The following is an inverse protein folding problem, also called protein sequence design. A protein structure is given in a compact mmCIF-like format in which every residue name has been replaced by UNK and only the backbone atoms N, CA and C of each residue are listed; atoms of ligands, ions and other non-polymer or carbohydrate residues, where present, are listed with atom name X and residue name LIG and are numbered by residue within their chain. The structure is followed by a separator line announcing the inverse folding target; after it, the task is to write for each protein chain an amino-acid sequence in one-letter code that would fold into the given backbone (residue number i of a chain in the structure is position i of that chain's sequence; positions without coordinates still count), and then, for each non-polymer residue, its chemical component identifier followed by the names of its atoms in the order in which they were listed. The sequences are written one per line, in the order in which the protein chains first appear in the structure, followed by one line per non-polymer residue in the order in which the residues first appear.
data_IF_691143454070
#
_entry.id   IF_691143454070
#
_cell.length_a   1.000
_cell.length_b   1.000
_cell.length_c   1.000
_cell.angle_alpha   90.00
_cell.angle_beta   90.00
_cell.angle_gamma   90.00
#
_symmetry.space_group_name_H-M   'P 1'
#
loop_
_entity.id
_entity.type
_entity.pdbx_description
1 polymer ?
#
# COMPACT_ATOMS: atom_id res chain seq x y z
N UNK A 1 -15.30 -25.17 -24.76
CA UNK A 1 -15.20 -23.62 -24.61
C UNK A 1 -13.72 -22.98 -25.06
N UNK A 2 -13.35 -23.11 -25.89
CA UNK A 2 -11.53 -22.45 -25.79
C UNK A 2 -11.56 -20.74 -25.23
N UNK A 3 -11.27 -20.42 -24.62
CA UNK A 3 -11.30 -19.22 -24.12
C UNK A 3 -9.62 -18.85 -24.40
N UNK A 4 -9.88 -17.75 -25.33
CA UNK A 4 -8.87 -17.22 -25.79
C UNK A 4 -8.49 -15.31 -24.81
N UNK A 5 -7.00 -15.73 -24.18
CA UNK A 5 -7.11 -14.51 -23.62
C UNK A 5 -5.80 -14.11 -24.44
N UNK A 6 -6.05 -12.93 -24.49
CA UNK A 6 -5.32 -11.92 -25.25
C UNK A 6 -4.88 -10.80 -24.42
N UNK A 7 -3.61 -10.76 -24.29
CA UNK A 7 -2.56 -9.97 -23.58
C UNK A 7 -2.28 -9.10 -24.47
N UNK A 8 -2.68 -7.86 -24.59
CA UNK A 8 -2.57 -6.81 -25.57
C UNK A 8 -1.16 -5.80 -24.83
N UNK A 9 -0.53 -5.63 -26.01
CA UNK A 9 0.76 -4.69 -25.92
C UNK A 9 -0.46 -2.92 -26.31
N UNK A 10 -0.22 -1.97 -25.28
CA UNK A 10 -0.50 -0.85 -25.67
C UNK A 10 -0.86 -0.21 -27.18
N UNK A 11 0.29 -0.73 -27.66
CA UNK A 11 0.16 -0.46 -29.40
C UNK A 11 -0.27 -1.70 -30.27
N UNK A 12 -0.89 -2.05 -30.11
CA UNK A 12 -1.59 -3.71 -30.92
C UNK A 12 -2.82 -2.87 -31.21
N UNK A 13 -2.96 -3.08 -32.65
CA UNK A 13 -4.29 -2.53 -32.95
C UNK A 13 -5.05 -3.67 -32.98
N UNK A 14 -5.93 -3.72 -32.25
CA UNK A 14 -6.98 -4.24 -31.73
C UNK A 14 -8.38 -4.77 -33.24
N UNK A 15 -8.51 -6.00 -33.86
CA UNK A 15 -9.11 -6.38 -34.59
C UNK A 15 -10.88 -5.02 -34.37
N UNK A 16 -11.27 -5.26 -35.22
CA UNK A 16 -12.27 -3.72 -35.24
C UNK A 16 -13.76 -5.01 -34.59
N UNK A 17 -13.53 -6.16 -34.56
CA UNK A 17 -14.43 -7.04 -33.85
C UNK A 17 -14.10 -7.88 -32.73
N UNK A 18 -13.18 -7.67 -32.42
CA UNK A 18 -12.35 -7.79 -31.08
C UNK A 18 -13.43 -7.19 -29.62
N UNK A 19 -13.90 -8.12 -28.84
CA UNK A 19 -14.16 -7.96 -27.42
C UNK A 19 -13.65 -7.26 -26.45
N UNK A 20 -13.03 -6.51 -26.33
CA UNK A 20 -12.57 -5.86 -24.99
C UNK A 20 -13.33 -6.06 -23.85
N UNK A 21 -12.33 -7.15 -22.73
CA UNK A 21 -12.75 -7.28 -21.45
C UNK A 21 -12.05 -6.77 -20.54
N UNK A 22 -12.54 -5.77 -20.07
CA UNK A 22 -11.33 -5.22 -18.41
C UNK A 22 -11.81 -5.76 -17.63
N UNK A 23 -10.66 -6.67 -17.39
CA UNK A 23 -10.83 -7.21 -16.05
C UNK A 23 -10.56 -6.48 -14.91
N UNK A 24 -11.19 -6.05 -13.72
CA UNK A 24 -11.21 -5.28 -12.80
C UNK A 24 -9.91 -6.18 -11.81
N UNK A 25 -9.23 -5.52 -10.82
CA UNK A 25 -8.39 -5.69 -9.80
C UNK A 25 -9.15 -6.33 -8.92
N UNK A 26 -9.44 -7.70 -8.34
CA UNK A 26 -9.94 -7.96 -7.25
C UNK A 26 -9.00 -7.64 -5.87
N UNK A 27 -10.51 -7.42 -4.83
CA UNK A 27 -10.06 -6.95 -3.61
C UNK A 27 -10.16 -7.75 -2.44
N UNK A 28 -9.67 -7.38 -1.18
CA UNK A 28 -9.84 -8.53 -0.23
C UNK A 28 -11.83 -8.37 -0.07
N UNK A 29 -12.49 -7.66 0.18
CA UNK A 29 -13.51 -8.65 -0.05
C UNK A 29 -14.07 -9.25 -0.96
N UNK A 30 -13.81 -9.14 -2.24
CA UNK A 30 -14.41 -10.25 -2.69
C UNK A 30 -13.60 -11.59 -3.48
N UNK A 31 -12.66 -11.83 -2.03
CA UNK A 31 -12.02 -13.10 -1.61
C UNK A 31 -12.92 -13.64 -0.61
N UNK A 32 -12.98 -12.85 0.26
CA UNK A 32 -14.20 -13.09 1.39
C UNK A 32 -15.22 -13.40 0.98
N UNK A 33 -15.82 -12.88 0.33
CA UNK A 33 -16.99 -13.22 -0.36
C UNK A 33 -17.30 -14.20 -1.27
N UNK A 34 -16.01 -14.87 -1.96
CA UNK A 34 -16.18 -16.37 -2.66
C UNK A 34 -15.94 -17.45 -1.62
N UNK A 35 -14.83 -17.11 -0.92
CA UNK A 35 -14.16 -18.24 0.22
C UNK A 35 -14.69 -17.63 1.39
N UNK A 36 -15.67 -18.06 1.94
CA UNK A 36 -16.21 -17.38 3.39
C UNK A 36 -15.28 -18.03 4.48
N UNK A 37 -14.55 -19.10 4.65
CA UNK A 37 -13.19 -19.57 5.59
C UNK A 37 -12.14 -18.55 5.37
N UNK A 38 -11.63 -17.90 4.38
CA UNK A 38 -10.33 -16.99 4.54
C UNK A 38 -10.64 -16.12 5.02
N UNK A 39 -9.49 -15.96 6.28
CA UNK A 39 -9.20 -14.88 7.12
C UNK A 39 -9.19 -13.08 6.35
N UNK A 40 -10.08 -12.09 7.42
CA UNK A 40 -9.56 -10.62 6.57
C UNK A 40 -8.32 -10.52 5.91
N UNK A 41 -7.11 -10.47 7.21
CA UNK A 41 -5.77 -10.33 7.13
C UNK A 41 -5.77 -10.95 5.93
N UNK A 42 -5.46 -12.28 5.99
CA UNK A 42 -5.25 -12.74 4.92
C UNK A 42 -5.38 -12.70 3.48
N UNK A 43 -6.85 -12.49 3.29
CA UNK A 43 -7.40 -11.92 2.08
C UNK A 43 -6.45 -10.10 2.01
N UNK A 44 -6.29 -9.70 2.54
CA UNK A 44 -5.82 -8.34 2.62
C UNK A 44 -3.96 -8.54 2.50
N UNK A 45 -3.45 -9.16 2.92
CA UNK A 45 -2.11 -9.89 2.92
C UNK A 45 -1.99 -10.52 0.99
N UNK A 46 -3.22 -11.35 0.45
CA UNK A 46 -2.86 -11.64 -0.57
C UNK A 46 -3.33 -10.47 -1.90
N UNK A 47 -3.86 -9.64 -1.53
CA UNK A 47 -4.21 -8.43 -2.69
C UNK A 47 -3.06 -7.54 -2.24
N UNK A 48 -2.38 -7.42 -1.15
CA UNK A 48 -1.06 -6.74 -1.11
C UNK A 48 -0.34 -7.42 -2.07
N UNK A 49 -0.26 -8.57 -1.97
CA UNK A 49 0.98 -9.29 -2.68
C UNK A 49 1.16 -9.20 -4.30
N UNK A 50 -0.44 -9.09 -4.42
CA UNK A 50 -0.69 -9.32 -6.39
C UNK A 50 -1.16 -8.10 -6.60
N UNK A 51 -1.57 -6.69 -5.94
CA UNK A 51 -2.05 -5.80 -6.34
C UNK A 51 -3.42 -6.11 -7.15
N UNK A 52 -4.21 -6.94 -6.49
CA UNK A 52 -5.52 -8.02 -7.13
C UNK A 52 -5.29 -8.22 -8.32
N UNK A 53 -4.26 -8.72 -8.91
CA UNK A 53 -3.96 -9.00 -10.28
C UNK A 53 -4.80 -10.59 -10.48
N UNK A 54 -6.03 -11.03 -11.14
CA UNK A 54 -6.53 -12.16 -11.23
C UNK A 54 -5.36 -13.35 -11.35
N UNK A 55 -4.73 -13.08 -12.43
CA UNK A 55 -3.53 -14.15 -12.35
C UNK A 55 -2.78 -14.65 -11.75
N UNK A 56 -2.54 -13.84 -10.77
CA UNK A 56 -1.50 -13.57 -9.73
C UNK A 56 -2.32 -14.46 -8.41
N UNK A 57 -3.31 -13.76 -7.99
CA UNK A 57 -4.73 -13.89 -6.82
C UNK A 57 -4.82 -15.97 -7.39
N UNK A 58 -4.83 -16.29 -8.56
CA UNK A 58 -5.04 -17.70 -8.80
C UNK A 58 -4.18 -18.72 -8.23
N UNK A 59 -2.86 -17.98 -8.20
CA UNK A 59 -1.70 -18.87 -7.50
C UNK A 59 -1.87 -19.40 -6.17
N UNK A 60 -2.30 -18.64 -5.65
CA UNK A 60 -2.99 -19.17 -4.00
C UNK A 60 -4.27 -19.81 -4.01
N UNK A 61 -3.84 -20.95 -3.23
CA UNK A 61 -4.87 -21.93 -2.41
C UNK A 61 -5.06 -21.37 -1.16
N UNK A 62 -6.72 -20.80 -1.45
CA UNK A 62 -7.22 -19.89 -0.50
C UNK A 62 -8.07 -20.63 0.69
N UNK A 63 -7.60 -22.01 0.64
CA UNK A 63 -7.82 -22.86 1.39
C UNK A 63 -6.72 -23.89 2.50
N UNK A 64 -5.84 -22.80 1.84
CA UNK A 64 -4.75 -22.98 2.41
C UNK A 64 -4.28 -22.30 3.55
N UNK A 65 -3.05 -22.33 4.45
CA UNK A 65 -2.70 -21.15 5.46
C UNK A 65 -1.88 -20.27 4.74
N UNK A 66 -1.36 -19.09 5.34
CA UNK A 66 -0.81 -18.18 4.34
C UNK A 66 0.22 -18.69 4.13
N UNK A 67 1.15 -19.27 5.33
CA UNK A 67 2.82 -19.87 5.50
C UNK A 67 2.55 -20.65 4.10
N UNK A 68 2.17 -21.48 4.22
CA UNK A 68 2.12 -22.73 2.96
C UNK A 68 2.13 -22.22 1.41
N UNK A 69 1.08 -21.14 1.36
CA UNK A 69 0.91 -20.53 -0.28
C UNK A 69 2.56 -19.42 0.02
N UNK A 70 2.97 -19.00 0.83
CA UNK A 70 4.37 -18.74 0.88
C UNK A 70 4.88 -19.41 0.51
N UNK A 71 5.39 -20.58 1.04
CA UNK A 71 6.41 -21.75 0.45
C UNK A 71 6.00 -22.42 -0.37
N UNK A 72 4.85 -22.65 -1.10
CA UNK A 72 4.83 -23.16 -2.67
C UNK A 72 5.30 -21.50 -3.81
N UNK A 73 4.49 -20.53 -3.57
CA UNK A 73 4.52 -19.35 -4.16
C UNK A 73 6.53 -18.78 -4.12
N UNK A 74 7.75 -18.54 -3.14
CA UNK A 74 8.70 -18.73 -3.14
C UNK A 74 9.72 -19.95 -3.36
N UNK A 75 9.08 -20.41 -5.06
CA UNK A 75 10.10 -21.45 -5.65
C UNK A 75 11.02 -20.98 -6.84
N UNK A 76 11.71 -21.72 -7.21
CA UNK A 76 13.16 -20.93 -8.43
C UNK A 76 11.74 -20.90 -9.76
N UNK A 77 10.86 -21.77 -9.77
CA UNK A 77 9.88 -22.17 -11.10
C UNK A 77 8.46 -21.10 -10.90
N UNK A 78 8.52 -20.90 -9.76
CA UNK A 78 7.17 -20.08 -9.57
C UNK A 78 6.72 -19.18 -10.61
N UNK A 79 5.69 -19.23 -10.98
CA UNK A 79 5.04 -18.11 -11.75
C UNK A 79 4.38 -16.65 -11.09
N UNK A 80 4.26 -16.46 -10.38
CA UNK A 80 4.55 -15.34 -9.12
C UNK A 80 6.03 -14.80 -8.94
N UNK A 81 7.14 -15.26 -9.15
CA UNK A 81 8.20 -14.72 -9.11
C UNK A 81 8.68 -14.30 -10.28
N UNK A 82 8.69 -14.80 -11.73
CA UNK A 82 8.76 -14.89 -13.13
C UNK A 82 8.10 -13.84 -13.27
N UNK A 83 6.26 -13.44 -12.99
CA UNK A 83 5.88 -12.12 -13.61
C UNK A 83 6.12 -11.49 -13.40
N UNK A 84 7.01 -10.27 -12.75
CA UNK A 84 7.90 -9.47 -12.99
C UNK A 84 8.95 -9.07 -13.97
N UNK A 85 9.69 -10.08 -14.14
CA UNK A 85 10.73 -10.05 -15.17
C UNK A 85 10.31 -10.38 -16.56
N UNK A 86 9.52 -11.28 -16.38
CA UNK A 86 8.62 -11.30 -17.80
C UNK A 86 7.95 -10.12 -17.97
N UNK A 87 7.29 -9.69 -17.29
CA UNK A 87 6.37 -7.84 -17.35
C UNK A 87 7.51 -7.12 -17.88
N UNK A 88 8.39 -7.15 -17.21
CA UNK A 88 9.46 -5.68 -17.37
C UNK A 88 10.06 -6.16 -19.07
N UNK A 89 10.22 -7.53 -19.50
CA UNK A 89 11.05 -8.27 -20.57
C UNK A 89 9.72 -7.96 -22.01
N UNK A 90 8.69 -7.68 -22.06
CA UNK A 90 7.89 -7.39 -22.77
C UNK A 90 6.87 -6.07 -22.66
N UNK A 91 7.50 -5.14 -21.75
CA UNK A 91 7.60 -3.63 -21.81
C UNK A 91 8.76 -3.21 -22.15
N UNK A 92 9.79 -3.41 -21.90
CA UNK A 92 11.32 -2.15 -21.99
C UNK A 92 12.06 -3.30 -22.99
N UNK A 93 12.76 -2.78 -23.78
CA UNK A 93 13.88 -3.51 -24.65
C UNK A 93 15.37 -3.52 -23.59
N UNK A 94 15.77 -3.23 -22.61
CA UNK A 94 16.67 -3.06 -21.71
C UNK A 94 16.02 -3.17 -20.42
N UNK A 95 15.68 -4.22 -19.46
CA UNK A 95 15.00 -4.55 -18.44
C UNK A 95 16.13 -4.68 -17.41
N UNK A 96 17.14 -5.09 -17.69
CA UNK A 96 18.30 -4.83 -16.58
C UNK A 96 18.65 -3.03 -15.87
N UNK A 97 18.46 -1.92 -17.12
CA UNK A 97 18.33 -1.11 -16.82
C UNK A 97 17.36 -0.48 -15.83
N UNK A 98 16.34 -1.29 -16.08
CA UNK A 98 15.06 -0.74 -15.16
C UNK A 98 15.19 -1.76 -13.40
N UNK A 99 15.92 -2.52 -13.96
CA UNK A 99 15.61 -3.37 -13.02
C UNK A 99 16.67 -2.79 -11.63
N UNK A 100 17.54 -1.96 -12.19
CA UNK A 100 18.61 -1.26 -11.29
C UNK A 100 17.80 -0.07 -11.01
N UNK A 101 16.87 0.05 -11.53
CA UNK A 101 16.50 1.28 -11.04
C UNK A 101 15.13 1.34 -9.70
N UNK A 102 14.41 0.61 -10.05
CA UNK A 102 13.20 -0.18 -9.28
C UNK A 102 14.21 -0.90 -8.37
N UNK A 103 15.34 -1.26 -8.28
CA UNK A 103 15.56 -1.80 -6.70
C UNK A 103 15.93 -1.22 -5.98
N UNK A 104 16.91 0.20 -6.39
CA UNK A 104 17.20 1.01 -6.16
C UNK A 104 16.09 2.43 -4.90
N UNK A 105 14.73 2.02 -6.01
CA UNK A 105 13.93 2.66 -4.90
C UNK A 105 13.12 1.84 -4.30
N UNK A 106 13.50 0.38 -3.84
CA UNK A 106 13.05 -0.59 -3.35
C UNK A 106 13.85 -0.39 -1.70
N UNK A 107 15.17 -0.28 -1.60
CA UNK A 107 15.82 0.36 -1.04
C UNK A 107 15.77 1.52 -0.38
N UNK A 108 15.18 2.38 -0.88
CA UNK A 108 15.03 3.84 -0.09
C UNK A 108 15.47 4.64 -1.26
N UNK A 109 15.96 4.88 -2.54
CA UNK A 109 16.79 5.60 -3.32
C UNK A 109 15.81 6.69 -3.75
N UNK A 110 14.95 7.47 -2.97
CA UNK A 110 13.29 7.94 -3.32
C UNK A 110 13.82 9.59 -4.10
N UNK A 111 15.16 9.61 -4.71
CA UNK A 111 15.55 11.21 -5.18
C UNK A 111 16.16 10.77 -6.69
N UNK A 112 16.29 11.44 -7.71
CA UNK A 112 16.95 11.32 -8.83
C UNK A 112 18.59 11.14 -8.56
N UNK A 113 19.28 12.27 -7.68
CA UNK A 113 20.42 12.01 -7.46
C UNK A 113 20.61 10.75 -6.81
N UNK A 114 19.97 10.53 -5.84
CA UNK A 114 20.03 8.97 -5.23
C UNK A 114 20.18 7.75 -6.43
N UNK A 115 19.73 7.92 -6.85
CA UNK A 115 19.49 6.78 -8.11
C UNK A 115 20.56 7.07 -9.11
N UNK A 116 20.79 8.21 -9.08
CA UNK A 116 22.21 8.23 -10.19
C UNK A 116 23.60 7.75 -9.70
N UNK A 117 23.55 8.05 -8.33
CA UNK A 117 24.79 7.19 -7.38
C UNK A 117 24.48 6.16 -7.25
N UNK A 118 23.55 5.64 -7.00
CA UNK A 118 23.40 4.16 -6.41
C UNK A 118 23.56 3.47 -7.85
N UNK A 119 23.20 3.52 -9.02
CA UNK A 119 23.33 3.02 -10.64
C UNK A 119 24.10 3.21 -11.39
N UNK A 120 24.87 4.44 -10.86
CA UNK A 120 26.28 5.07 -11.89
C UNK A 120 25.59 5.39 -13.11
N UNK A 121 24.12 5.79 -13.30
CA UNK A 121 23.46 6.16 -14.51
C UNK A 121 23.58 8.04 -14.00
N UNK A 122 24.15 8.75 -15.72
CA UNK A 122 23.74 10.26 -15.20
C UNK A 122 22.18 10.19 -14.99
N UNK A 123 21.86 11.38 -14.36
CA UNK A 123 20.77 12.37 -13.90
C UNK A 123 19.42 12.18 -15.34
N UNK A 124 20.20 12.39 -16.33
CA UNK A 124 19.27 12.37 -17.53
C UNK A 124 18.73 11.04 -17.98
N UNK A 125 19.74 10.35 -18.13
CA UNK A 125 19.22 8.82 -18.20
C UNK A 125 18.21 8.14 -17.19
N UNK A 126 18.70 8.29 -15.98
CA UNK A 126 17.70 7.94 -14.58
C UNK A 126 16.21 8.88 -14.92
N UNK A 127 16.26 9.95 -14.96
CA UNK A 127 15.10 10.73 -15.43
C UNK A 127 14.04 10.05 -16.68
N UNK A 128 14.73 9.79 -17.89
CA UNK A 128 13.99 9.31 -18.82
C UNK A 128 13.33 8.01 -18.15
N UNK A 129 14.76 7.00 -18.04
CA UNK A 129 13.46 5.74 -17.58
C UNK A 129 12.53 5.57 -16.20
N UNK A 130 12.93 6.67 -15.41
CA UNK A 130 11.69 7.17 -13.97
C UNK A 130 10.58 7.34 -15.49
N UNK A 131 10.23 8.77 -16.53
CA UNK A 131 9.35 8.75 -16.89
C UNK A 131 8.80 7.45 -17.72
N UNK A 132 9.63 6.58 -17.86
CA UNK A 132 8.81 5.42 -19.09
C UNK A 132 8.50 4.50 -18.02
N UNK A 133 8.75 4.44 -16.28
CA UNK A 133 7.74 3.44 -15.63
C UNK A 133 6.79 4.43 -14.68
N UNK A 134 7.00 5.42 -15.08
CA UNK A 134 5.52 6.14 -14.29
C UNK A 134 4.44 6.03 -15.43
N UNK A 135 4.90 6.17 -16.42
CA UNK A 135 3.68 6.28 -18.02
C UNK A 135 3.80 4.82 -17.72
N UNK A 136 4.53 3.75 -17.66
CA UNK A 136 3.99 2.14 -17.25
C UNK A 136 3.01 1.73 -16.32
N UNK A 137 3.01 2.82 -14.77
CA UNK A 137 2.49 2.30 -14.20
C UNK A 137 3.49 1.70 -12.54
N UNK A 138 4.62 1.69 -13.01
CA UNK A 138 5.72 0.66 -12.10
C UNK A 138 6.07 1.63 -10.82
N UNK A 139 5.96 3.20 -11.15
CA UNK A 139 5.66 4.19 -9.78
C UNK A 139 5.21 5.06 -9.41
N UNK A 140 5.40 5.68 -8.65
CA UNK A 140 4.61 6.74 -8.14
C UNK A 140 5.37 7.61 -7.82
N UNK A 141 4.96 9.20 -8.13
CA UNK A 141 5.28 10.00 -7.73
C UNK A 141 4.90 11.13 -7.00
N UNK A 142 5.66 11.85 -5.77
CA UNK A 142 5.35 12.44 -4.85
C UNK A 142 6.04 13.70 -4.90
N UNK A 143 5.50 15.17 -4.90
CA UNK A 143 6.22 16.19 -4.41
C UNK A 143 5.88 16.47 -3.31
N UNK A 144 7.27 16.56 -2.54
CA UNK A 144 7.40 16.73 -0.99
C UNK A 144 8.40 18.53 -0.57
N UNK A 145 7.46 19.11 0.65
CA UNK A 145 9.05 20.02 0.23
C UNK A 145 9.85 19.63 1.30
N UNK A 146 11.27 20.19 1.26
CA UNK A 146 12.58 19.90 2.43
C UNK A 146 12.46 20.69 3.12
N UNK A 147 13.43 20.83 4.31
CA UNK A 147 13.24 21.30 5.16
C UNK A 147 13.85 22.90 5.24
N UNK A 148 14.31 23.22 3.71
CA UNK A 148 14.15 24.98 3.24
C UNK A 148 12.98 24.72 2.74
N UNK A 149 12.10 24.44 2.57
CA UNK A 149 10.83 24.67 1.34
C UNK A 149 10.75 24.42 0.15
N UNK A 150 11.72 23.79 -0.18
CA UNK A 150 12.09 23.74 -1.61
C UNK A 150 11.41 22.36 -1.68
N UNK A 151 10.01 22.60 -3.31
CA UNK A 151 9.66 21.46 -3.83
C UNK A 151 10.89 20.27 -4.42
N UNK A 152 10.52 19.06 -3.62
CA UNK A 152 11.27 17.76 -4.45
C UNK A 152 10.61 17.03 -5.14
N UNK A 153 10.88 16.12 -6.21
CA UNK A 153 10.03 14.55 -6.58
C UNK A 153 10.98 14.00 -5.79
N UNK A 154 9.45 13.53 -4.99
CA UNK A 154 10.28 11.83 -5.08
C UNK A 154 9.58 10.75 -5.49
N UNK A 155 9.89 9.44 -6.09
CA UNK A 155 9.65 8.53 -5.96
C UNK A 155 10.26 6.97 -5.93
N UNK A 156 8.74 6.70 -5.56
CA UNK A 156 8.61 5.06 -5.21
C UNK A 156 7.51 4.14 -5.80
N UNK A 157 8.22 2.83 -5.52
CA UNK A 157 7.61 1.84 -5.67
C UNK A 157 5.67 1.67 -5.78
N UNK A 158 4.50 1.50 -7.17
CA UNK A 158 3.74 1.31 -6.96
C UNK A 158 3.23 -0.11 -7.11
N UNK A 159 2.41 -0.42 -5.75
CA UNK A 159 2.21 -1.71 -5.40
C UNK A 159 2.92 -2.16 -4.93
N UNK A 160 2.09 -3.28 -3.86
CA UNK A 160 2.88 -4.26 -2.82
C UNK A 160 3.35 -5.46 -3.81
N UNK A 161 2.98 -5.27 -4.91
CA UNK A 161 3.44 -7.10 -5.31
C UNK A 161 5.15 -6.37 -6.06
N UNK A 162 5.75 -5.38 -6.47
CA UNK A 162 6.64 -4.77 -6.89
C UNK A 162 7.38 -4.84 -5.45
N UNK A 163 7.01 -4.47 -4.42
CA UNK A 163 7.55 -4.27 -3.23
C UNK A 163 8.18 -5.61 -2.71
N UNK A 164 7.44 -6.16 -2.85
CA UNK A 164 7.56 -7.87 -2.08
C UNK A 164 8.63 -8.63 -2.96
N UNK A 165 8.84 -8.08 -4.16
CA UNK A 165 9.72 -8.86 -5.19
C UNK A 165 10.93 -7.98 -4.84
N UNK A 166 10.96 -6.50 -5.34
CA UNK A 166 12.27 -6.33 -5.24
C UNK A 166 12.73 -5.76 -3.91
N UNK A 167 12.27 -6.08 -2.72
CA UNK A 167 12.82 -6.05 -0.87
C UNK A 167 12.94 -7.56 -0.63
N UNK A 168 12.30 -8.41 -1.25
CA UNK A 168 12.40 -9.95 -0.93
C UNK A 168 13.10 -10.47 -1.34
N UNK A 169 12.23 -10.92 -2.87
CA UNK A 169 12.81 -11.93 -4.14
C UNK A 169 14.58 -11.33 -4.78
N UNK A 170 13.97 -10.30 -5.10
CA UNK A 170 15.48 -9.56 -5.65
C UNK A 170 16.79 -9.82 -5.28
N UNK A 171 17.08 -9.50 -4.34
CA UNK A 171 18.25 -9.42 -3.60
C UNK A 171 18.50 -10.83 -2.94
N UNK A 172 17.84 -11.61 -2.89
CA UNK A 172 17.99 -12.99 -2.12
C UNK A 172 17.71 -14.16 -3.46
N UNK A 173 17.68 -14.10 -4.80
CA UNK A 173 17.47 -15.31 -5.55
C UNK A 173 17.64 -16.53 -5.17
N UNK A 174 18.80 -16.50 -4.50
CA UNK A 174 19.45 -17.65 -4.65
C UNK A 174 18.85 -18.48 -3.32
N UNK A 175 18.42 -17.98 -2.05
CA UNK A 175 17.90 -18.23 -1.22
C UNK A 175 16.36 -19.54 -1.57
N UNK A 176 15.95 -19.24 -2.72
CA UNK A 176 14.22 -19.63 -3.14
C UNK A 176 14.31 -20.67 -4.00
N UNK A 177 16.10 -21.11 -4.12
CA UNK A 177 16.25 -22.61 -5.29
C UNK A 177 16.06 -23.82 -4.71
N UNK A 178 15.60 -23.68 -3.12
CA UNK A 178 15.54 -25.18 -2.63
C UNK A 178 14.01 -24.48 -1.64
N UNK A 179 13.40 -25.54 -1.48
CA UNK A 179 12.38 -25.46 -0.95
C UNK A 179 12.10 -24.82 0.36
N UNK A 180 11.52 -23.89 1.18
CA UNK A 180 11.90 -22.96 2.09
C UNK A 180 11.06 -23.63 3.57
N UNK A 181 12.01 -23.65 4.49
CA UNK A 181 10.92 -24.37 5.84
C UNK A 181 10.34 -23.54 6.05
N UNK A 182 9.53 -24.10 7.82
CA UNK A 182 8.19 -23.08 8.17
C UNK A 182 9.04 -21.60 9.20
N UNK A 183 10.46 -22.07 9.26
CA UNK A 183 11.08 -20.65 10.25
C UNK A 183 11.15 -19.71 9.32
N UNK A 184 12.13 -19.88 7.97
CA UNK A 184 11.99 -19.15 6.95
C UNK A 184 10.90 -18.32 6.15
N UNK A 185 9.75 -19.55 6.12
CA UNK A 185 8.52 -19.01 5.66
C UNK A 185 7.59 -17.50 6.55
N UNK A 186 7.77 -18.03 7.72
CA UNK A 186 7.37 -17.13 8.79
C UNK A 186 8.06 -15.64 9.06
N UNK A 187 9.25 -15.33 8.59
CA UNK A 187 10.43 -14.58 8.63
C UNK A 187 10.02 -13.96 7.37
N UNK A 188 9.36 -14.64 5.81
CA UNK A 188 8.90 -13.96 4.87
C UNK A 188 7.25 -13.70 5.04
N UNK A 189 6.85 -13.99 5.65
CA UNK A 189 5.19 -13.28 6.36
C UNK A 189 5.42 -11.92 6.90
N UNK A 190 6.51 -12.03 7.79
CA UNK A 190 6.85 -11.02 8.66
C UNK A 190 7.25 -9.50 7.55
N UNK A 191 8.25 -10.23 6.70
CA UNK A 191 8.41 -9.39 5.87
C UNK A 191 7.60 -8.58 4.73
N UNK A 192 6.69 -9.44 4.43
CA UNK A 192 5.74 -9.40 3.15
C UNK A 192 4.88 -7.98 3.72
N UNK A 193 4.48 -9.05 5.35
CA UNK A 193 3.31 -7.32 6.31
C UNK A 193 4.36 -6.39 6.27
N UNK A 194 5.52 -6.12 6.24
CA UNK A 194 6.35 -4.64 6.27
C UNK A 194 5.96 -4.17 5.07
N UNK A 195 6.72 -4.65 4.39
CA UNK A 195 6.64 -4.06 3.25
C UNK A 195 5.19 -3.76 2.03
N UNK A 196 4.32 -5.01 1.96
CA UNK A 196 3.67 -4.76 0.74
C UNK A 196 2.39 -4.92 2.09
N UNK A 197 1.83 -5.55 2.99
CA UNK A 197 0.39 -5.51 3.52
C UNK A 197 0.05 -3.92 3.91
N UNK A 198 1.42 -3.57 4.94
CA UNK A 198 1.11 -2.32 5.74
C UNK A 198 1.22 -0.76 4.46
N UNK A 199 2.25 -0.89 3.23
CA UNK A 199 1.93 -0.23 2.18
C UNK A 199 0.02 -0.16 1.84
N UNK A 200 -0.14 -1.44 1.69
CA UNK A 200 -1.82 -1.43 1.07
C UNK A 200 -2.55 -1.30 2.08
N UNK A 201 -2.56 -1.61 3.41
CA UNK A 201 -3.33 -0.94 4.91
C UNK A 201 -3.73 0.63 4.41
N UNK A 202 -2.03 1.26 4.45
CA UNK A 202 -2.06 2.68 4.17
C UNK A 202 -2.99 3.41 3.49
N UNK A 203 -2.75 2.56 1.90
CA UNK A 203 -3.50 3.12 1.11
C UNK A 203 -4.75 3.62 1.33
N UNK A 204 -5.77 2.11 2.07
CA UNK A 204 -6.93 2.00 2.36
C UNK A 204 -7.44 2.72 3.31
N UNK A 205 -6.43 3.24 3.98
CA UNK A 205 -6.85 4.31 4.82
C UNK A 205 -7.40 5.78 4.96
N UNK A 206 -6.12 5.92 3.68
CA UNK A 206 -6.09 7.26 3.30
C UNK A 206 -7.64 7.57 2.23
N UNK A 207 -7.61 5.90 1.64
CA UNK A 207 -9.13 5.91 0.65
C UNK A 207 -10.09 6.34 1.65
N UNK A 208 -10.56 5.64 2.64
CA UNK A 208 -11.53 5.60 3.26
C UNK A 208 -11.58 6.93 4.13
N UNK A 209 -10.62 7.86 5.05
CA UNK A 209 -10.68 8.92 5.01
C UNK A 209 -11.08 9.67 4.37
N UNK A 210 -10.49 9.82 2.67
CA UNK A 210 -10.59 10.99 1.64
C UNK A 210 -12.55 11.07 1.37
N UNK A 211 -13.07 10.11 1.46
CA UNK A 211 -14.44 9.98 1.32
C UNK A 211 -15.16 10.08 2.72
N UNK A 212 -14.82 10.18 3.85
CA UNK A 212 -15.43 10.20 5.06
C UNK A 212 -15.09 11.44 5.75
N UNK A 213 -14.01 12.00 5.37
CA UNK A 213 -14.07 13.40 5.76
C UNK A 213 -14.64 14.46 5.97
N UNK A 214 -15.41 14.53 4.94
CA UNK A 214 -16.92 15.76 5.32
C UNK A 214 -17.23 15.39 5.91
N UNK A 215 -18.10 14.16 6.21
CA UNK A 215 -19.04 14.09 7.13
C UNK A 215 -18.79 14.47 8.76
N UNK A 216 -17.16 14.88 8.61
CA UNK A 216 -16.79 15.07 10.59
C UNK A 216 -16.86 16.42 10.46
N UNK A 217 -16.92 17.08 9.37
CA UNK A 217 -16.54 19.15 9.38
C UNK A 217 -18.18 19.66 9.72
N UNK A 218 -19.16 18.88 9.97
CA UNK A 218 -20.57 19.21 10.19
C UNK A 218 -20.94 20.09 8.90
N UNK A 219 -21.39 21.16 8.82
CA UNK A 219 -22.26 22.18 8.13
C UNK A 219 -21.80 22.39 6.25
N UNK A 220 -20.21 21.73 5.88
CA UNK A 220 -19.90 21.29 4.74
C UNK A 220 -18.41 22.02 4.51
N UNK A 221 -18.40 22.82 5.85
CA UNK A 221 -17.44 23.82 6.21
C UNK A 221 -15.85 22.94 6.15
N UNK A 222 -15.74 21.36 5.14
CA UNK A 222 -14.05 21.16 4.61
C UNK A 222 -14.12 22.15 4.05
N UNK A 223 -12.69 23.20 4.55
CA UNK A 223 -12.20 24.71 4.48
C UNK A 223 -11.40 23.77 2.75
N UNK A 224 -12.38 23.99 1.86
CA UNK A 224 -12.06 23.79 0.30
C UNK A 224 -10.85 24.46 0.25
N UNK A 225 -9.94 24.43 0.75
CA UNK A 225 -8.35 24.89 0.43
C UNK A 225 -7.45 24.07 1.17
N UNK A 226 -7.32 23.52 2.27
CA UNK A 226 -6.74 22.60 2.85
C UNK A 226 -6.28 21.60 2.80
N UNK A 227 -5.48 20.76 1.98
CA UNK A 227 -5.11 19.50 1.24
C UNK A 227 -4.59 18.77 2.66
N UNK A 228 -5.27 17.57 2.50
CA UNK A 228 -4.52 16.54 3.88
C UNK A 228 -3.29 16.33 3.29
N UNK A 229 -1.97 16.70 4.74
CA UNK A 229 -0.45 16.87 5.03
C UNK A 229 -0.45 15.21 5.35
N UNK A 230 0.44 14.54 4.38
CA UNK A 230 1.12 13.27 4.95
C UNK A 230 1.82 13.42 5.74
N UNK A 231 2.41 12.28 6.61
CA UNK A 231 3.94 11.83 6.99
C UNK A 231 4.03 13.15 8.10
N UNK A 232 3.29 13.50 9.07
CA UNK A 232 3.74 14.89 9.09
C UNK A 232 4.11 14.76 11.04
N UNK A 233 5.01 15.56 11.18
CA UNK A 233 5.40 15.29 12.77
C UNK A 233 5.17 16.31 13.58
N UNK A 234 4.49 16.26 14.68
CA UNK A 234 3.58 17.32 15.61
C UNK A 234 4.06 17.09 16.98
N UNK A 235 5.22 18.29 17.35
CA UNK A 235 5.95 18.37 18.80
C UNK A 235 6.06 16.72 18.69
N UNK A 236 7.21 16.61 17.96
CA UNK A 236 7.52 15.17 18.03
C UNK A 236 7.06 13.80 17.61
N UNK A 237 5.20 13.96 17.70
CA UNK A 237 5.14 12.38 17.52
C UNK A 237 4.53 12.43 16.02
N UNK A 238 4.83 11.59 15.14
CA UNK A 238 4.58 11.10 13.83
C UNK A 238 2.90 10.87 13.81
N UNK A 239 2.31 11.28 12.81
CA UNK A 239 1.02 11.02 12.46
C UNK A 239 1.04 10.95 11.09
N UNK A 240 0.15 10.30 10.40
CA UNK A 240 0.30 9.84 9.00
C UNK A 240 -0.59 10.29 8.34
N UNK A 241 -1.75 11.16 8.86
CA UNK A 241 -2.36 12.35 8.27
C UNK A 241 -2.81 13.21 8.95
N UNK A 242 -2.49 14.28 8.36
CA UNK A 242 -3.62 15.98 9.29
C UNK A 242 -4.64 16.54 8.16
N UNK A 243 -5.65 17.25 8.75
CA UNK A 243 -6.17 18.03 8.09
C UNK A 243 -6.83 19.24 8.85
N UNK A 244 -6.19 19.95 8.31
CA UNK A 244 -7.03 21.58 9.12
C UNK A 244 -7.80 21.88 8.81
N UNK A 245 -9.29 22.05 9.78
CA UNK A 245 -10.18 22.58 9.22
C UNK A 245 -10.35 24.59 10.01
N UNK A 246 -11.38 24.71 9.77
CA UNK A 246 -11.95 25.92 10.00
C UNK A 246 -12.25 26.22 11.96
N UNK A 247 -12.68 25.12 12.46
CA UNK A 247 -12.72 25.08 13.63
C UNK A 247 -12.69 23.75 14.82
N UNK A 248 -11.89 22.94 13.28
CA UNK A 248 -11.84 21.57 14.26
C UNK A 248 -10.28 20.87 13.52
N UNK A 249 -9.39 20.39 13.85
CA UNK A 249 -8.64 19.50 12.92
C UNK A 249 -8.54 18.06 13.19
N UNK A 250 -8.59 17.10 11.96
CA UNK A 250 -8.72 15.68 12.28
C UNK A 250 -7.18 15.55 11.72
N UNK A 251 -7.00 14.45 12.94
CA UNK A 251 -5.33 14.22 13.25
C UNK A 251 -5.84 12.28 13.16
N UNK A 252 -5.12 11.69 12.18
CA UNK A 252 -4.77 10.28 11.80
C UNK A 252 -3.75 9.19 12.38
N UNK A 253 -4.10 8.17 12.91
CA UNK A 253 -3.44 7.46 13.09
C UNK A 253 -2.95 5.87 12.26
N UNK A 254 -2.02 5.38 11.86
CA UNK A 254 -2.02 4.09 11.44
C UNK A 254 -1.55 3.20 12.50
N UNK A 255 -2.36 2.28 12.67
CA UNK A 255 -1.65 1.18 13.73
C UNK A 255 -1.43 -0.48 12.68
N UNK A 256 -0.01 -0.96 12.92
CA UNK A 256 -0.07 -1.56 11.64
C UNK A 256 -0.01 -3.21 12.96
N UNK A 257 0.50 -3.12 13.67
CA UNK A 257 0.65 -4.12 14.39
C UNK A 257 -0.58 -4.98 15.11
N UNK A 258 -0.47 -6.20 14.57
CA UNK A 258 -1.69 -6.97 14.67
C UNK A 258 -1.50 -7.87 16.04
N UNK A 259 -1.01 -8.02 16.57
CA UNK A 259 -0.18 -8.18 17.88
C UNK A 259 0.12 -7.93 18.99
N UNK A 260 0.09 -6.42 19.10
CA UNK A 260 0.25 -5.79 19.71
C UNK A 260 -0.72 -4.32 19.60
N UNK A 261 -2.30 -4.57 20.12
CA UNK A 261 -3.49 -3.42 20.26
C UNK A 261 -2.57 -2.17 20.46
N UNK A 262 -3.52 -1.35 19.44
CA UNK A 262 -2.84 0.44 19.94
C UNK A 262 -2.86 0.82 21.22
N UNK A 263 -1.27 1.01 21.45
CA UNK A 263 -1.06 1.18 22.73
C UNK A 263 -2.00 2.75 23.61
N UNK A 264 -2.26 2.37 24.98
CA UNK A 264 -2.81 3.75 25.37
C UNK A 264 -1.65 5.18 25.61
N UNK A 265 -0.31 4.57 25.81
CA UNK A 265 0.79 5.81 26.03
C UNK A 265 0.68 6.72 24.57
N UNK A 266 0.74 6.00 23.75
CA UNK A 266 0.97 6.30 22.31
C UNK A 266 -0.25 7.36 21.95
N UNK A 267 -1.86 7.06 22.42
CA UNK A 267 -3.02 7.75 22.30
C UNK A 267 -2.52 9.00 23.05
N UNK A 268 -2.25 8.88 24.07
CA UNK A 268 -1.97 9.99 25.21
C UNK A 268 -0.95 10.79 24.74
N UNK A 269 0.39 10.43 23.99
CA UNK A 269 1.24 11.48 23.42
C UNK A 269 0.55 12.05 22.37
N UNK A 270 -0.52 11.60 21.36
CA UNK A 270 -0.56 11.92 20.55
C UNK A 270 -1.41 13.35 20.95
N UNK A 271 -2.30 13.49 22.01
CA UNK A 271 -3.48 14.11 22.37
C UNK A 271 -2.94 15.09 22.65
N UNK A 272 -1.84 15.23 23.85
CA UNK A 272 -0.56 15.95 24.42
C UNK A 272 -0.40 16.85 23.07
N UNK A 273 0.82 16.15 22.02
CA UNK A 273 0.97 17.03 20.95
C UNK A 273 0.45 17.68 19.90
N UNK A 274 -1.21 17.00 20.01
CA UNK A 274 -1.69 17.83 18.84
C UNK A 274 -2.81 18.93 19.80
N UNK A 275 -3.15 19.06 20.87
CA UNK A 275 -3.72 20.05 21.81
C UNK A 275 -2.57 21.13 21.99
N UNK A 276 -1.46 20.72 22.86
CA UNK A 276 -0.26 21.83 22.30
C UNK A 276 -0.44 23.11 20.80
N UNK A 277 -0.40 22.38 19.91
CA UNK A 277 -0.52 23.25 19.01
C UNK A 277 -1.77 23.83 18.01
N UNK A 278 -3.17 23.92 18.97
CA UNK A 278 -4.04 24.35 18.70
C UNK A 278 -5.12 23.69 20.10
N UNK A 279 -4.72 24.95 21.07
CA UNK A 279 -5.76 24.47 22.67
C UNK A 279 -7.15 24.69 22.58
N UNK A 280 -7.67 25.62 21.19
CA UNK A 280 -8.85 25.81 21.48
C UNK A 280 -10.17 25.01 20.26
N UNK A 281 -9.14 24.27 19.42
CA UNK A 281 -9.79 23.59 18.39
C UNK A 281 -10.44 22.20 18.78
N UNK A 282 -11.58 22.02 18.21
CA UNK A 282 -11.60 20.74 18.46
C UNK A 282 -11.27 19.70 17.50
N UNK A 283 -10.34 18.47 18.27
CA UNK A 283 -9.43 17.46 17.92
C UNK A 283 -10.47 16.63 17.55
N UNK A 284 -10.43 15.86 16.57
CA UNK A 284 -10.83 14.73 16.02
C UNK A 284 -9.92 14.20 15.68
N UNK A 285 -9.56 12.41 16.16
CA UNK A 285 -8.64 11.50 16.23
C UNK A 285 -8.96 10.08 15.29
N UNK A 286 -8.84 10.18 14.20
CA UNK A 286 -8.93 8.69 13.66
C UNK A 286 -8.14 7.58 14.10
N UNK A 287 -8.39 6.38 14.38
CA UNK A 287 -7.49 5.15 14.97
C UNK A 287 -7.50 4.33 13.68
N UNK A 288 -7.21 3.96 12.90
CA UNK A 288 -7.17 2.88 12.00
C UNK A 288 -5.94 1.72 12.13
N UNK A 289 -6.65 -0.13 12.62
CA UNK A 289 -6.41 -0.49 12.68
C UNK A 289 -6.44 -1.98 12.49
N UNK A 290 -4.99 -2.67 12.08
CA UNK A 290 -5.34 -3.77 11.60
C UNK A 290 -5.62 -5.19 12.80
N UNK A 291 -5.38 -4.61 14.05
CA UNK A 291 -5.61 -5.13 15.08
C UNK A 291 -6.39 -4.70 15.88
N UNK A 292 -6.74 -5.38 17.22
CA UNK A 292 -7.37 -4.88 18.41
C UNK A 292 -6.90 -3.37 18.84
N UNK A 293 -7.89 -2.20 19.61
CA UNK A 293 -7.51 -1.39 20.12
C UNK A 293 -7.70 -1.87 21.77
N UNK A 294 -6.54 -0.92 22.82
CA UNK A 294 -6.68 -1.29 23.71
C UNK A 294 -8.29 0.07 24.59
N UNK A 295 -8.18 -1.31 25.49
CA UNK A 295 -9.83 -0.76 26.21
C UNK A 295 -9.90 0.64 26.81
N UNK A 296 -8.77 1.48 27.10
CA UNK A 296 -8.84 3.26 26.95
C UNK A 296 -9.07 3.78 25.98
N UNK A 297 -8.68 3.54 24.79
CA UNK A 297 -8.97 4.30 23.19
C UNK A 297 -10.89 3.79 23.41
N UNK A 298 -11.25 2.16 23.47
CA UNK A 298 -12.83 2.14 23.29
C UNK A 298 -13.27 2.62 24.11
N UNK A 299 -13.02 3.36 25.31
CA UNK A 299 -13.48 3.98 26.10
C UNK A 299 -13.64 5.49 25.54
N UNK A 300 -12.62 6.06 25.28
CA UNK A 300 -12.97 7.48 24.08
C UNK A 300 -13.62 7.56 23.22
N UNK A 301 -13.38 6.18 22.22
CA UNK A 301 -14.84 6.15 21.41
C UNK A 301 -16.01 6.42 21.65
N UNK A 302 -16.51 5.49 23.11
CA UNK A 302 -17.87 6.26 23.57
C UNK A 302 -17.89 7.26 23.74
N UNK A 303 -17.51 8.30 23.90
CA UNK A 303 -17.01 9.82 24.67
C UNK A 303 -17.41 10.54 22.98
N UNK A 304 -16.96 9.67 21.96
CA UNK A 304 -17.47 10.34 20.39
C UNK A 304 -15.81 11.26 20.10
N UNK A 305 -14.80 11.61 20.83
CA UNK A 305 -13.84 12.13 20.88
C UNK A 305 -12.79 11.20 19.72
N UNK A 306 -13.04 9.78 19.67
CA UNK A 306 -12.16 8.75 18.54
C UNK A 306 -13.08 8.37 18.13
N UNK A 307 -12.36 8.26 16.50
CA UNK A 307 -12.98 7.30 15.84
C UNK A 307 -12.27 6.23 15.39
N UNK A 308 -12.52 4.60 15.62
CA UNK A 308 -11.58 3.90 15.27
C UNK A 308 -12.45 2.68 14.27
N UNK A 309 -11.61 2.82 12.99
CA UNK A 309 -11.27 2.08 11.88
C UNK A 309 -10.69 0.97 11.98
N UNK A 310 -11.30 -0.11 12.41
CA UNK A 310 -10.83 -1.61 11.90
C UNK A 310 -10.38 -2.11 10.57
N UNK A 311 -9.88 -3.45 10.80
CA UNK A 311 -9.69 -3.99 9.80
C UNK A 311 -11.40 -4.38 9.03
N UNK A 312 -11.78 -5.12 10.28
CA UNK A 312 -13.01 -5.68 9.69
C UNK A 312 -14.31 -5.08 9.43
N UNK A 313 -14.18 -3.38 9.38
CA UNK A 313 -14.84 -1.95 9.12
C UNK A 313 -14.62 -1.72 7.38
N UNK A 314 -13.93 -2.42 6.94
CA UNK A 314 -13.66 -2.38 5.27
C UNK A 314 -14.59 -3.68 4.50
N UNK A 315 -15.16 -4.47 5.13
CA UNK A 315 -15.69 -5.42 4.81
C UNK A 315 -16.43 -5.33 4.50
N UNK A 316 -17.48 -4.36 5.34
CA UNK A 316 -18.92 -4.36 5.38
C UNK A 316 -19.73 -3.97 4.05
N UNK A 317 -20.95 -4.54 3.63
CA UNK A 317 -21.71 -4.02 2.56
C UNK A 317 -21.30 -2.30 2.01
N UNK A 318 -21.69 -1.67 2.49
CA UNK A 318 -21.07 -0.32 2.20
C UNK A 318 -19.88 -0.03 1.93
N UNK A 319 -18.76 -0.31 2.08
CA UNK A 319 -17.98 -0.20 1.85
C UNK A 319 -16.61 -1.13 0.83
N UNK A 320 -17.25 -1.93 0.15
CA UNK A 320 -16.87 -2.79 -0.65
C UNK A 320 -15.77 -1.77 -1.87
N UNK A 321 -16.50 -0.68 -1.92
CA UNK A 321 -16.18 0.76 -3.55
C UNK A 321 -15.18 1.15 -2.88
N UNK A 322 -14.18 1.09 -1.58
CA UNK A 322 -13.26 1.17 -0.98
C UNK A 322 -11.93 0.86 -1.61
N UNK A 323 -12.31 -0.20 -1.75
CA UNK A 323 -11.20 -1.06 -2.53
C UNK A 323 -11.27 -1.04 -4.10
N UNK A 324 -12.50 -0.41 -4.50
CA UNK A 324 -11.84 -0.61 -5.99
C UNK A 324 -11.33 0.92 -6.52
N UNK A 325 -10.52 1.29 -5.65
CA UNK A 325 -9.92 2.69 -6.00
C UNK A 325 -8.31 2.48 -5.74
N UNK A 326 -7.87 1.10 -4.99
CA UNK A 326 -6.52 1.43 -4.93
C UNK A 326 -5.82 0.76 -5.99
#
# INVERSE_FOLDING_TARGET
SAFVVLVYRREAQIPEKAKTLNMKSLTPPDLCRKYKKLDQRDALRIIAMTDGIPALVSLFRLDASFEENIKSLFTADSLYLRYAEEKLRREFRSPESYNTLLYGLAIGCNRISQLAEFSGYPKNKCDKYLKALDAAGYIETQQKKDENGQVRTHYFLKGGYLRAWYQIYFPRQQDFIDPLDEETAKELVFWIDDCATKYYFRKLCWHWFSRNASGFYGDGSVASGNPAQHDVTVNGVQLDFIQHGKDRDLYMKIWDDSEIGFPKELFQKIEKATTKTRPFYDNIYFLFSIGRVCNYVEDLRKLGTVSIVELHSFFGRNNAEHFEKL
#
